data_IF_763227332095
#
_entry.id   IF_763227332095
#
_cell.length_a   1.000
_cell.length_b   1.000
_cell.length_c   1.000
_cell.angle_alpha   90.00
_cell.angle_beta   90.00
_cell.angle_gamma   90.00
#
_symmetry.space_group_name_H-M   'P 1'
#
loop_
_entity.id
_entity.type
_entity.pdbx_description
1 polymer ?
#
# COMPACT_ATOMS: atom_id res chain seq x y z
N UNK A 1 -25.25 68.24 29.05
CA UNK A 1 -24.51 67.57 30.22
C UNK A 1 -23.32 66.59 29.53
N UNK A 2 -22.05 66.39 28.52
CA UNK A 2 -21.93 65.38 27.92
C UNK A 2 -21.56 64.54 28.97
N UNK A 3 -21.04 63.23 28.34
CA UNK A 3 -19.94 62.07 28.41
C UNK A 3 -19.88 61.18 27.61
N UNK A 4 -19.17 61.58 26.32
CA UNK A 4 -18.46 60.10 25.69
C UNK A 4 -17.82 58.95 25.94
N UNK A 5 -18.37 58.29 25.94
CA UNK A 5 -16.88 56.97 26.02
C UNK A 5 -16.92 56.21 24.84
N UNK A 6 -15.30 55.94 24.06
CA UNK A 6 -15.14 54.89 23.10
C UNK A 6 -14.28 53.77 23.30
N UNK A 7 -14.54 52.50 23.14
CA UNK A 7 -13.31 51.60 23.14
C UNK A 7 -13.97 50.97 22.19
N UNK A 8 -13.66 50.52 21.53
CA UNK A 8 -12.60 49.79 20.47
C UNK A 8 -12.42 48.46 20.82
N UNK A 9 -12.80 47.49 19.72
CA UNK A 9 -11.62 45.97 19.34
C UNK A 9 -11.57 45.29 20.33
N UNK A 10 -11.66 43.50 20.23
CA UNK A 10 -11.37 43.06 19.08
C UNK A 10 -12.09 41.47 18.66
N UNK A 11 -11.99 41.32 17.83
CA UNK A 11 -11.76 39.86 16.84
C UNK A 11 -12.00 38.73 18.40
N UNK A 12 -13.04 38.39 17.69
CA UNK A 12 -13.13 36.61 17.95
C UNK A 12 -12.35 35.81 17.12
N UNK A 13 -11.45 35.14 17.48
CA UNK A 13 -10.46 34.46 16.58
C UNK A 13 -11.19 33.10 15.73
N UNK A 14 -10.43 32.99 14.38
CA UNK A 14 -10.67 31.76 14.03
C UNK A 14 -10.10 30.67 14.62
N UNK A 15 -10.10 29.53 15.84
CA UNK A 15 -9.33 29.07 15.47
C UNK A 15 -9.12 28.08 14.66
N UNK A 16 -8.07 28.12 13.59
CA UNK A 16 -7.83 26.88 12.66
C UNK A 16 -7.15 26.26 13.27
N UNK A 17 -7.61 25.04 13.65
CA UNK A 17 -7.07 23.75 13.93
C UNK A 17 -5.78 23.58 12.92
N UNK A 18 -4.51 23.75 13.07
CA UNK A 18 -3.24 23.37 12.54
C UNK A 18 -3.91 21.97 11.74
N UNK A 19 -3.72 21.70 10.50
CA UNK A 19 -3.33 21.03 9.81
C UNK A 19 -1.93 20.53 9.93
N UNK A 20 -1.35 19.87 10.99
CA UNK A 20 -0.22 19.52 10.84
C UNK A 20 -0.33 18.59 10.02
N UNK A 21 -0.02 18.85 8.85
CA UNK A 21 0.95 17.79 8.01
C UNK A 21 2.28 17.38 8.71
N UNK A 22 1.98 15.91 9.24
CA UNK A 22 2.91 15.40 9.59
C UNK A 22 3.94 15.71 8.76
N UNK A 23 5.40 15.77 8.72
CA UNK A 23 6.47 16.22 8.55
C UNK A 23 6.80 14.68 7.70
N UNK A 24 7.21 14.36 6.81
CA UNK A 24 7.54 12.88 6.00
C UNK A 24 8.58 12.46 6.88
N UNK A 25 7.91 11.05 7.61
CA UNK A 25 9.11 10.85 8.23
C UNK A 25 9.75 9.55 7.27
N UNK A 26 11.30 9.71 7.19
CA UNK A 26 12.15 8.83 6.56
C UNK A 26 12.67 7.72 7.51
N UNK A 27 13.09 6.60 7.00
CA UNK A 27 13.27 5.68 7.64
C UNK A 27 14.84 6.04 8.46
N UNK A 28 15.92 6.68 7.98
CA UNK A 28 16.89 7.63 8.69
C UNK A 28 16.52 7.93 9.90
N UNK A 29 15.53 7.63 10.51
CA UNK A 29 15.21 8.37 12.10
C UNK A 29 14.92 7.36 12.94
N UNK A 30 14.16 6.07 12.20
CA UNK A 30 13.95 4.94 13.20
C UNK A 30 13.17 3.94 12.22
N UNK A 31 13.26 2.68 12.98
CA UNK A 31 13.28 1.41 11.90
C UNK A 31 11.94 1.37 11.49
N UNK A 32 10.62 2.06 12.32
CA UNK A 32 9.34 1.79 11.92
C UNK A 32 8.58 2.98 11.31
N UNK A 33 9.38 4.30 11.01
CA UNK A 33 8.38 5.42 10.20
C UNK A 33 8.32 5.77 10.43
N UNK A 34 8.35 6.27 12.00
CA UNK A 34 7.42 6.92 13.16
C UNK A 34 6.33 6.32 13.21
N UNK A 35 6.17 5.55 13.32
CA UNK A 35 4.99 4.74 14.09
C UNK A 35 4.88 4.25 15.66
N UNK A 36 3.88 5.42 16.33
CA UNK A 36 3.64 5.23 17.49
C UNK A 36 3.70 3.88 18.05
N UNK A 37 4.37 3.50 19.32
CA UNK A 37 4.47 2.25 19.98
C UNK A 37 3.96 2.53 20.80
N UNK A 38 2.94 1.45 21.05
CA UNK A 38 1.46 1.06 21.75
C UNK A 38 2.26 0.69 23.17
N UNK A 39 1.17 1.46 24.11
CA UNK A 39 1.20 1.17 25.46
C UNK A 39 1.81 -0.07 25.91
N UNK A 40 2.93 -0.43 26.93
CA UNK A 40 2.99 -1.46 27.48
C UNK A 40 4.26 -2.24 27.08
N UNK A 41 4.55 -1.63 25.71
CA UNK A 41 5.52 -2.27 24.74
C UNK A 41 7.60 -1.79 25.57
N UNK A 42 8.03 -3.06 25.42
CA UNK A 42 9.34 -3.30 26.35
C UNK A 42 10.13 -3.04 24.73
N UNK A 43 11.26 -2.72 25.66
CA UNK A 43 12.63 -2.41 24.53
C UNK A 43 12.67 -3.48 23.52
N UNK A 44 12.46 -4.75 23.92
CA UNK A 44 12.57 -6.11 23.74
C UNK A 44 11.89 -6.61 22.82
N UNK A 45 10.56 -5.65 22.74
CA UNK A 45 9.07 -5.99 21.83
C UNK A 45 9.37 -5.15 20.25
N UNK A 46 10.24 -3.81 20.75
CA UNK A 46 10.57 -2.69 19.70
C UNK A 46 11.57 -3.24 19.17
N UNK A 47 13.06 -3.67 19.64
CA UNK A 47 13.78 -4.51 18.73
C UNK A 47 13.73 -5.77 17.95
N UNK A 48 12.74 -6.94 18.36
CA UNK A 48 12.19 -7.75 17.23
C UNK A 48 11.23 -7.20 16.26
N UNK A 49 10.45 -6.31 16.70
CA UNK A 49 9.47 -5.44 15.15
C UNK A 49 10.49 -4.98 14.48
N UNK A 50 11.14 -4.07 14.85
CA UNK A 50 12.76 -3.67 14.09
C UNK A 50 13.03 -4.62 13.16
N UNK A 51 13.47 -5.71 13.93
CA UNK A 51 14.06 -6.96 13.60
C UNK A 51 13.60 -7.58 12.05
N UNK A 52 12.08 -7.64 12.52
CA UNK A 52 11.27 -8.38 11.29
C UNK A 52 10.78 -6.91 10.19
N UNK A 53 10.75 -5.31 10.61
CA UNK A 53 10.63 -4.58 9.48
C UNK A 53 11.70 -4.49 8.45
N UNK A 54 13.28 -4.54 9.29
CA UNK A 54 14.31 -4.69 8.59
C UNK A 54 14.56 -5.95 7.74
N UNK A 55 13.78 -6.89 8.20
CA UNK A 55 14.30 -7.81 7.12
C UNK A 55 13.25 -8.04 5.98
N UNK A 56 11.95 -7.39 6.27
CA UNK A 56 11.31 -7.43 4.68
C UNK A 56 11.22 -6.05 3.65
N UNK A 57 12.08 -4.92 4.38
CA UNK A 57 12.49 -3.74 3.98
C UNK A 57 13.95 -4.39 2.96
N UNK A 58 14.59 -5.24 3.66
CA UNK A 58 15.97 -5.14 3.21
C UNK A 58 15.70 -6.29 2.03
N UNK A 59 14.70 -7.14 2.23
CA UNK A 59 14.00 -8.25 1.25
C UNK A 59 13.83 -7.65 0.07
N UNK A 60 12.66 -6.43 0.01
CA UNK A 60 12.46 -5.98 -0.96
C UNK A 60 13.42 -5.11 -1.84
N UNK A 61 14.36 -4.49 -1.03
CA UNK A 61 15.48 -3.48 -1.75
C UNK A 61 16.23 -4.42 -2.54
N UNK A 62 16.55 -5.61 -2.04
CA UNK A 62 17.50 -7.10 -1.99
C UNK A 62 16.72 -7.54 -3.67
N UNK A 63 15.38 -7.92 -3.81
CA UNK A 63 14.38 -8.48 -5.15
C UNK A 63 14.03 -7.69 -5.89
N UNK A 64 13.97 -5.98 -5.40
CA UNK A 64 13.82 -5.03 -6.82
C UNK A 64 14.80 -3.55 -6.43
N UNK A 65 16.38 -4.39 -6.65
CA UNK A 65 17.70 -4.08 -6.52
C UNK A 65 17.44 -3.25 -8.70
N UNK A 66 17.17 -1.70 -8.87
CA UNK A 66 16.75 -1.24 -9.79
C UNK A 66 18.23 -1.52 -10.92
N UNK A 67 19.39 -2.19 -10.39
CA UNK A 67 20.39 -1.91 -11.74
C UNK A 67 20.15 -3.54 -11.99
N UNK A 68 19.75 -4.44 -11.23
CA UNK A 68 19.57 -5.18 -11.76
C UNK A 68 18.51 -6.25 -12.46
N UNK A 69 17.07 -5.50 -11.50
CA UNK A 69 16.08 -5.64 -12.31
C UNK A 69 15.15 -5.11 -13.16
N UNK A 70 15.69 -3.60 -13.27
CA UNK A 70 14.92 -2.76 -14.59
C UNK A 70 14.88 -3.29 -16.07
N UNK A 71 16.33 -3.83 -15.91
CA UNK A 71 16.62 -3.90 -17.49
C UNK A 71 15.83 -5.56 -17.76
N UNK A 72 15.56 -6.28 -16.76
CA UNK A 72 14.75 -7.20 -17.11
C UNK A 72 12.94 -6.76 -17.38
N UNK A 73 12.78 -5.71 -16.28
CA UNK A 73 10.80 -5.47 -16.48
C UNK A 73 11.48 -4.56 -17.82
N UNK A 74 11.83 -3.79 -18.26
CA UNK A 74 11.85 -3.28 -19.30
C UNK A 74 11.88 -4.04 -20.73
N UNK A 75 12.71 -5.46 -20.48
CA UNK A 75 12.44 -6.16 -21.52
C UNK A 75 11.24 -7.00 -21.71
N UNK A 76 10.87 -7.46 -20.45
CA UNK A 76 9.40 -7.86 -20.00
C UNK A 76 8.18 -6.65 -20.98
N UNK A 77 8.18 -5.70 -20.30
CA UNK A 77 7.47 -4.51 -21.48
C UNK A 77 7.52 -4.30 -22.42
N UNK A 78 8.69 -4.36 -23.29
CA UNK A 78 8.79 -4.26 -24.52
C UNK A 78 8.69 -5.57 -25.58
N UNK A 79 8.33 -6.99 -24.57
CA UNK A 79 8.21 -8.00 -24.98
C UNK A 79 6.19 -8.32 -24.82
N UNK A 80 5.56 -7.79 -24.40
CA UNK A 80 4.54 -7.45 -23.82
C UNK A 80 4.00 -6.07 -24.67
N UNK A 81 4.72 -5.41 -25.28
CA UNK A 81 3.99 -4.15 -26.39
C UNK A 81 3.37 -3.27 -25.17
N UNK A 82 3.86 -2.96 -23.75
CA UNK A 82 4.06 -2.07 -22.52
C UNK A 82 4.91 -0.58 -22.74
N UNK A 83 3.82 0.11 -22.85
CA UNK A 83 4.40 1.78 -22.75
C UNK A 83 4.56 2.58 -22.10
N UNK A 84 3.53 2.20 -20.54
CA UNK A 84 4.19 2.66 -19.28
C UNK A 84 5.63 2.86 -19.23
N UNK A 85 5.93 3.41 -17.94
CA UNK A 85 7.15 3.79 -18.07
C UNK A 85 7.88 2.61 -16.85
N UNK A 86 8.84 1.57 -17.06
CA UNK A 86 8.89 0.77 -16.03
C UNK A 86 9.40 0.83 -15.09
N UNK A 87 10.16 2.02 -14.37
CA UNK A 87 10.08 2.51 -12.98
C UNK A 87 8.65 2.42 -12.22
N UNK A 88 7.63 2.64 -13.02
CA UNK A 88 6.05 2.70 -12.13
C UNK A 88 6.16 1.23 -11.10
N UNK A 89 6.87 0.29 -11.80
CA UNK A 89 6.66 -0.82 -11.44
C UNK A 89 7.71 -1.13 -10.01
N UNK A 90 8.51 -0.07 -9.62
CA UNK A 90 9.43 -0.40 -8.41
C UNK A 90 9.17 0.77 -7.47
N UNK A 91 9.57 0.13 -5.77
CA UNK A 91 9.14 0.66 -4.80
C UNK A 91 9.96 2.14 -4.45
N UNK A 92 9.15 3.02 -4.11
CA UNK A 92 9.82 3.99 -3.21
C UNK A 92 8.98 3.94 -2.15
N UNK A 93 10.18 3.47 -1.23
CA UNK A 93 9.88 3.11 0.34
C UNK A 93 9.11 4.33 1.14
N UNK A 94 10.22 5.41 1.27
CA UNK A 94 9.60 6.49 1.78
C UNK A 94 8.57 7.19 1.28
N UNK A 95 8.42 7.18 -0.12
CA UNK A 95 6.83 7.54 -0.90
C UNK A 95 5.77 6.81 -0.45
N UNK A 96 6.05 5.53 0.16
CA UNK A 96 4.71 4.33 0.10
C UNK A 96 4.98 4.65 1.32
N UNK A 97 5.75 5.21 2.51
CA UNK A 97 5.37 5.55 4.15
C UNK A 97 4.86 6.57 4.04
N UNK A 98 4.48 7.89 3.41
CA UNK A 98 4.25 8.59 3.35
C UNK A 98 2.36 8.54 3.20
N UNK A 99 2.32 7.85 2.57
CA UNK A 99 0.73 7.34 1.98
C UNK A 99 0.18 6.83 3.62
N UNK A 100 -1.30 7.35 3.39
CA UNK A 100 -1.96 7.60 5.16
C UNK A 100 -2.22 6.19 5.26
N UNK A 101 -2.69 4.94 4.19
CA UNK A 101 -2.82 3.84 4.63
C UNK A 101 -2.02 2.92 4.65
N UNK A 102 -0.90 3.21 4.20
CA UNK A 102 0.76 2.47 4.19
C UNK A 102 0.71 2.39 5.79
N UNK A 103 0.60 3.77 6.34
CA UNK A 103 1.20 4.31 8.14
C UNK A 103 -0.33 3.45 8.88
N UNK A 104 -1.37 3.41 8.60
CA UNK A 104 -2.01 2.77 9.08
C UNK A 104 -2.37 1.61 9.68
N UNK A 105 -1.35 0.71 8.83
CA UNK A 105 -1.01 -0.40 8.30
C UNK A 105 0.12 -0.87 9.08
N UNK A 106 1.05 -0.13 9.18
CA UNK A 106 2.21 -0.91 9.92
C UNK A 106 1.88 -0.35 11.52
N UNK A 107 0.83 1.01 11.47
CA UNK A 107 0.55 1.09 13.13
C UNK A 107 -0.06 -0.30 13.53
N UNK A 108 -0.89 -0.47 12.58
CA UNK A 108 -1.93 -1.42 13.03
C UNK A 108 -1.29 -3.47 13.35
N UNK A 109 -0.20 -2.88 12.20
CA UNK A 109 0.67 -4.55 12.35
C UNK A 109 1.29 -4.26 13.82
N UNK A 110 1.95 -3.28 14.36
CA UNK A 110 2.65 -2.67 15.18
C UNK A 110 1.85 -3.01 16.61
N UNK A 111 0.56 -2.96 16.57
CA UNK A 111 -0.10 -3.00 17.52
C UNK A 111 -0.45 -4.67 17.66
N UNK A 112 -0.60 -5.31 16.59
CA UNK A 112 -0.89 -7.04 16.52
C UNK A 112 0.40 -7.39 16.96
N UNK A 113 1.59 -7.39 16.77
CA UNK A 113 2.69 -8.00 17.18
C UNK A 113 2.25 -8.39 18.69
N UNK A 114 2.47 -7.72 19.43
CA UNK A 114 2.77 -8.64 21.14
C UNK A 114 1.72 -9.73 21.14
N UNK A 115 0.22 -9.57 20.54
CA UNK A 115 -0.87 -10.27 20.76
C UNK A 115 -0.89 -11.69 20.22
N UNK A 116 -0.02 -11.05 18.90
CA UNK A 116 -0.12 -12.87 17.64
C UNK A 116 1.19 -13.04 18.03
N UNK A 117 2.48 -12.79 17.71
CA UNK A 117 3.88 -13.14 17.97
C UNK A 117 3.80 -12.92 15.97
N UNK A 118 3.07 -12.05 15.23
CA UNK A 118 3.47 -11.78 13.78
C UNK A 118 2.74 -10.22 13.81
N UNK A 119 3.82 -10.10 12.48
CA UNK A 119 3.25 -8.49 12.33
C UNK A 119 1.93 -8.67 10.81
N UNK A 120 1.15 -9.57 11.05
CA UNK A 120 0.18 -9.75 10.13
C UNK A 120 -1.11 -9.39 10.53
N UNK A 121 -2.03 -8.50 9.62
CA UNK A 121 -3.01 -8.00 9.46
C UNK A 121 -3.70 -8.78 9.52
N UNK A 122 -5.34 -8.91 10.46
CA UNK A 122 -6.41 -9.50 10.10
C UNK A 122 -6.92 -9.16 8.92
N UNK A 123 -8.39 -9.74 8.21
CA UNK A 123 -9.26 -9.68 6.98
C UNK A 123 -9.69 -7.98 7.52
N UNK A 124 -10.05 -8.22 8.69
CA UNK A 124 -10.96 -7.13 9.50
C UNK A 124 -9.80 -5.61 9.78
N UNK A 125 -9.06 -6.18 10.44
CA UNK A 125 -7.50 -4.99 10.10
C UNK A 125 -7.06 -4.68 8.79
N UNK A 126 -7.39 -5.05 7.60
CA UNK A 126 -7.24 -4.87 6.05
C UNK A 126 -8.36 -4.06 5.70
N UNK A 127 -9.73 -4.46 6.03
CA UNK A 127 -11.00 -3.78 5.46
C UNK A 127 -10.81 -2.26 6.59
N UNK A 128 -10.27 -2.34 7.57
CA UNK A 128 -10.32 -1.04 8.36
C UNK A 128 -9.14 -0.07 7.75
N UNK A 129 -7.71 -0.44 7.33
CA UNK A 129 -6.66 0.11 6.95
C UNK A 129 -6.60 0.81 5.56
N UNK A 130 -7.36 -0.31 4.37
CA UNK A 130 -7.62 0.16 3.64
C UNK A 130 -8.83 0.20 2.32
N UNK A 131 -9.96 0.51 3.50
CA UNK A 131 -11.29 0.22 2.90
C UNK A 131 -11.55 1.43 1.99
N UNK A 132 -11.05 2.14 1.97
CA UNK A 132 -11.17 3.63 1.53
C UNK A 132 -10.83 3.18 -0.55
N UNK A 133 -10.05 2.57 -0.23
CA UNK A 133 -8.92 2.32 -1.64
C UNK A 133 -9.77 0.52 -2.12
N UNK A 134 -10.14 0.14 -1.55
CA UNK A 134 -11.41 -1.08 -1.58
C UNK A 134 -12.48 -0.60 -2.23
N UNK A 135 -13.06 0.22 -1.79
CA UNK A 135 -14.38 0.89 -2.37
C UNK A 135 -14.34 1.20 -3.46
N UNK A 136 -12.88 1.76 -3.74
CA UNK A 136 -12.59 2.68 -5.05
C UNK A 136 -12.68 1.41 -5.93
N UNK A 137 -11.80 0.26 -5.69
CA UNK A 137 -11.10 -0.41 -6.60
C UNK A 137 -13.18 -1.33 -6.83
N UNK A 138 -13.90 -1.49 -6.12
CA UNK A 138 -15.12 -2.45 -6.12
C UNK A 138 -15.68 -1.75 -7.28
N UNK A 139 -16.14 -0.46 -6.57
CA UNK A 139 -16.91 0.63 -7.30
C UNK A 139 -16.63 0.58 -8.62
N UNK A 140 -15.30 0.29 -9.19
CA UNK A 140 -14.48 0.61 -10.37
C UNK A 140 -14.45 -0.74 -11.19
N UNK A 141 -15.08 -1.56 -10.62
CA UNK A 141 -14.78 -3.37 -11.35
C UNK A 141 -15.71 -4.06 -11.24
N UNK A 142 -16.60 -3.97 -10.29
CA UNK A 142 -17.10 -4.79 -9.85
C UNK A 142 -16.87 -6.20 -9.08
N UNK A 143 -15.76 -6.02 -8.78
CA UNK A 143 -14.96 -7.23 -7.93
C UNK A 143 -15.57 -6.85 -6.74
N UNK A 144 -15.94 -7.84 -5.81
CA UNK A 144 -16.76 -7.95 -4.37
C UNK A 144 -15.74 -7.49 -3.35
N UNK A 145 -15.71 -6.77 -2.58
CA UNK A 145 -14.98 -6.53 -1.03
C UNK A 145 -14.46 -7.53 0.00
N UNK A 146 -14.91 -8.85 -0.03
CA UNK A 146 -14.23 -9.66 0.54
C UNK A 146 -13.44 -10.04 -0.29
N UNK A 147 -13.60 -10.24 -1.82
CA UNK A 147 -12.52 -10.91 -2.49
C UNK A 147 -11.37 -10.25 -2.66
N UNK A 148 -11.28 -8.64 -2.62
CA UNK A 148 -9.97 -7.89 -2.16
C UNK A 148 -9.19 -7.99 -1.16
N UNK A 149 -9.93 -8.21 0.12
CA UNK A 149 -9.35 -8.58 1.42
C UNK A 149 -8.81 -9.65 1.31
N UNK A 150 -9.49 -11.11 0.47
CA UNK A 150 -9.31 -12.46 0.67
C UNK A 150 -7.28 -12.22 -0.05
N UNK A 151 -7.56 -11.18 -1.26
CA UNK A 151 -6.18 -11.47 -2.02
C UNK A 151 -5.27 -10.63 -1.09
N UNK A 152 -5.52 -9.18 -0.56
CA UNK A 152 -4.77 -8.66 0.04
C UNK A 152 -4.07 -9.65 1.38
N UNK A 153 -5.03 -10.41 1.88
CA UNK A 153 -4.35 -11.10 3.21
C UNK A 153 -4.35 -12.55 3.15
N UNK A 154 -4.42 -12.92 1.76
CA UNK A 154 -2.91 -14.09 1.45
C UNK A 154 -2.05 -13.89 0.75
N UNK A 155 -1.74 -12.37 -0.16
CA UNK A 155 -0.86 -12.41 -0.91
C UNK A 155 0.47 -11.41 0.31
N UNK A 156 0.33 -10.68 0.74
CA UNK A 156 1.08 -9.53 2.08
C UNK A 156 0.39 -9.72 3.01
N UNK A 157 -0.68 -10.57 3.35
CA UNK A 157 -1.01 -10.28 4.84
C UNK A 157 -1.17 -8.78 5.14
N UNK A 158 -1.59 -8.24 4.64
CA UNK A 158 -1.62 -6.68 4.45
C UNK A 158 -0.41 -6.02 4.69
N UNK A 159 0.91 -6.34 4.90
CA UNK A 159 2.14 -5.48 4.70
C UNK A 159 2.67 -4.57 3.76
N UNK A 160 2.58 -3.85 3.64
CA UNK A 160 2.32 -2.90 2.53
C UNK A 160 4.13 -2.31 2.16
N UNK A 161 5.16 -3.02 2.64
CA UNK A 161 6.49 -2.70 2.03
C UNK A 161 7.31 -4.35 1.91
N UNK A 162 6.16 -5.31 1.58
CA UNK A 162 6.74 -6.46 1.13
C UNK A 162 7.19 -6.82 -0.08
N UNK A 163 8.05 -7.57 -1.14
CA UNK A 163 8.22 -7.87 -2.31
C UNK A 163 7.03 -7.99 -2.88
N UNK A 164 6.67 -7.44 -4.10
CA UNK A 164 5.27 -7.61 -5.02
C UNK A 164 4.18 -6.81 -4.67
N UNK A 165 4.42 -5.74 -3.92
CA UNK A 165 3.11 -5.13 -3.22
C UNK A 165 2.21 -5.49 -2.33
N UNK A 166 1.09 -5.46 -1.88
CA UNK A 166 -0.34 -5.83 -1.22
C UNK A 166 -0.56 -6.96 -1.86
N UNK A 167 -0.80 -7.28 -3.03
CA UNK A 167 -1.24 -7.89 -3.94
C UNK A 167 -0.43 -8.53 -4.76
N UNK A 168 0.73 -8.94 -4.35
CA UNK A 168 1.69 -9.40 -5.40
C UNK A 168 1.58 -9.65 -6.84
N UNK A 169 1.36 -8.61 -6.94
CA UNK A 169 1.36 -7.84 -8.65
C UNK A 169 2.11 -8.20 -9.67
N UNK A 170 2.54 -9.01 -10.35
CA UNK A 170 3.38 -9.04 -11.34
C UNK A 170 4.07 -8.19 -11.81
N UNK A 171 5.53 -7.89 -12.62
CA UNK A 171 5.45 -6.38 -13.64
C UNK A 171 4.51 -6.55 -14.98
N UNK A 172 4.21 -7.74 -15.49
CA UNK A 172 3.32 -7.56 -16.70
C UNK A 172 2.20 -7.05 -16.48
N UNK A 173 1.65 -7.50 -15.21
CA UNK A 173 -0.19 -7.29 -15.10
C UNK A 173 -0.34 -5.46 -14.48
N UNK A 174 0.89 -5.50 -13.77
CA UNK A 174 1.04 -4.13 -13.32
C UNK A 174 0.70 -3.02 -14.50
N UNK A 175 1.66 -3.22 -15.63
CA UNK A 175 1.90 -2.60 -17.07
C UNK A 175 1.10 -2.37 -17.76
N UNK A 176 0.05 -3.47 -18.05
CA UNK A 176 -0.90 -3.31 -18.84
C UNK A 176 -2.32 -2.39 -17.68
N UNK A 177 -2.08 -2.55 -16.32
CA UNK A 177 -3.31 -1.89 -15.91
C UNK A 177 -3.00 -0.76 -15.58
N UNK A 178 -1.92 0.36 -15.66
CA UNK A 178 -0.83 1.27 -15.70
C UNK A 178 -1.13 2.39 -16.65
N UNK A 179 -1.47 0.97 -17.90
CA UNK A 179 -1.48 1.86 -19.32
C UNK A 179 -3.25 2.11 -19.58
N UNK A 180 -3.93 0.88 -19.12
CA UNK A 180 -5.39 1.17 -19.08
C UNK A 180 -6.30 2.38 -18.50
N UNK A 181 -5.22 2.96 -17.44
CA UNK A 181 -5.84 3.90 -16.03
C UNK A 181 -3.92 4.21 -15.83
N UNK A 182 -4.47 6.11 -16.08
CA UNK A 182 -3.04 6.60 -16.07
C UNK A 182 -3.28 7.10 -15.13
N UNK A 183 -4.42 6.88 -13.73
CA UNK A 183 -4.25 7.35 -12.68
C UNK A 183 -3.28 6.74 -11.70
N UNK A 184 -3.12 5.20 -12.53
CA UNK A 184 -1.73 4.44 -11.28
C UNK A 184 -0.76 4.70 -11.88
N UNK A 185 -0.04 5.22 -10.81
CA UNK A 185 1.65 6.21 -10.71
C UNK A 185 2.75 4.86 -10.10
N UNK A 186 2.12 3.79 -9.28
CA UNK A 186 3.23 3.06 -9.15
C UNK A 186 2.94 1.80 -8.39
N UNK A 187 3.41 0.86 -8.53
CA UNK A 187 2.77 -0.65 -8.30
C UNK A 187 3.06 -0.71 -6.46
N UNK A 188 3.85 -0.06 -5.84
CA UNK A 188 3.76 -0.25 -4.78
C UNK A 188 3.09 1.04 -3.88
N UNK A 189 2.60 1.98 -3.93
CA UNK A 189 1.56 2.99 -3.44
C UNK A 189 -0.12 1.76 -3.25
N UNK A 190 -0.36 1.90 -1.89
CA UNK A 190 -1.33 1.03 -1.58
C UNK A 190 -2.69 1.34 -2.70
N UNK A 191 -3.15 2.27 -2.74
CA UNK A 191 -4.51 2.47 -3.77
C UNK A 191 -4.18 2.28 -5.18
N UNK A 192 -2.94 2.77 -5.72
CA UNK A 192 -2.71 2.32 -7.06
C UNK A 192 -2.81 0.73 -7.19
N UNK A 193 -2.14 -0.30 -6.04
CA UNK A 193 -1.89 -1.58 -6.17
C UNK A 193 -3.12 -2.11 -5.95
N UNK A 194 -4.43 -1.95 -5.10
CA UNK A 194 -5.30 -2.63 -4.90
C UNK A 194 -6.60 -2.34 -6.19
N UNK A 195 -6.49 -1.14 -6.55
CA UNK A 195 -6.91 -0.88 -8.10
C UNK A 195 -6.30 -1.32 -9.04
N UNK A 196 -5.56 -1.54 -9.10
CA UNK A 196 -4.81 -2.75 -10.65
C UNK A 196 -5.45 -3.70 -10.22
N UNK A 197 -5.02 -4.56 -9.07
CA UNK A 197 -5.49 -5.74 -8.87
C UNK A 197 -6.49 -6.24 -9.27
N UNK A 198 -8.28 -5.13 -8.93
CA UNK A 198 -9.34 -5.51 -8.96
C UNK A 198 -9.61 -5.36 -10.79
N UNK A 199 -8.76 -4.64 -11.30
CA UNK A 199 -8.86 -4.31 -12.98
C UNK A 199 -8.05 -5.84 -13.23
N UNK A 200 -7.18 -6.07 -12.75
CA UNK A 200 -6.69 -7.65 -13.14
C UNK A 200 -7.43 -8.68 -13.47
N UNK A 201 -7.91 -8.62 -12.22
CA UNK A 201 -8.62 -9.94 -11.68
C UNK A 201 -9.99 -9.57 -12.87
N UNK A 202 -10.61 -8.73 -12.78
CA UNK A 202 -11.74 -8.01 -14.03
C UNK A 202 -11.49 -8.82 -15.35
N UNK A 203 -10.65 -8.09 -15.81
CA UNK A 203 -9.81 -8.70 -17.19
C UNK A 203 -9.89 -9.99 -17.12
N UNK A 204 -9.43 -11.18 -16.18
CA UNK A 204 -9.32 -12.46 -16.11
C UNK A 204 -10.41 -13.20 -16.33
N UNK A 205 -11.52 -12.68 -15.11
CA UNK A 205 -12.79 -13.13 -15.22
C UNK A 205 -13.73 -13.03 -16.12
N UNK A 206 -13.67 -11.42 -17.22
CA UNK A 206 -13.94 -11.47 -18.70
C UNK A 206 -13.67 -12.10 -19.45
N UNK A 207 -11.94 -12.78 -19.54
CA UNK A 207 -11.55 -13.75 -20.51
C UNK A 207 -11.90 -14.92 -20.42
N UNK A 208 -12.02 -15.42 -18.99
CA UNK A 208 -12.05 -17.09 -18.50
C UNK A 208 -13.51 -17.65 -18.12
N UNK A 209 -14.48 -16.49 -17.92
CA UNK A 209 -15.96 -16.57 -16.93
C UNK A 209 -15.20 -17.11 -15.61
N UNK A 210 -16.65 -18.17 -14.99
CA UNK A 210 -16.04 -18.39 -13.67
C UNK A 210 -16.94 -17.31 -12.59
N UNK A 211 -17.17 -17.61 -11.68
CA UNK A 211 -16.99 -16.57 -10.55
C UNK A 211 -15.18 -16.08 -9.83
N UNK A 212 -15.56 -15.17 -8.94
CA UNK A 212 -14.64 -14.29 -8.47
C UNK A 212 -13.22 -14.95 -8.00
N UNK A 213 -13.38 -16.33 -7.04
CA UNK A 213 -12.66 -17.23 -5.99
C UNK A 213 -11.79 -17.94 -7.30
N UNK A 214 -12.70 -18.44 -7.96
CA UNK A 214 -12.09 -19.54 -9.52
C UNK A 214 -11.19 -18.33 -9.98
N UNK A 215 -11.44 -17.55 -10.48
CA UNK A 215 -10.70 -16.60 -11.64
C UNK A 215 -9.37 -16.00 -10.56
N UNK A 216 -9.64 -15.95 -9.12
CA UNK A 216 -8.35 -15.65 -8.39
C UNK A 216 -7.45 -16.88 -8.38
N UNK A 217 -7.68 -17.91 -8.12
CA UNK A 217 -7.37 -19.08 -7.38
C UNK A 217 -6.42 -19.73 -9.09
N UNK A 218 -7.24 -19.20 -9.92
CA UNK A 218 -6.44 -20.34 -11.14
C UNK A 218 -6.25 -19.48 -12.04
N UNK A 219 -6.00 -17.53 -12.40
CA UNK A 219 -5.90 -16.73 -12.91
C UNK A 219 -5.29 -15.55 -13.04
N UNK A 220 -5.17 -15.02 -11.46
CA UNK A 220 -4.69 -14.23 -11.33
C UNK A 220 -2.88 -14.38 -11.24
N UNK A 221 -2.38 -15.15 -10.75
CA UNK A 221 -0.99 -15.32 -10.66
C UNK A 221 -0.35 -15.68 -12.51
N UNK A 222 0.21 -15.33 -13.53
CA UNK A 222 0.60 -15.85 -14.65
C UNK A 222 1.12 -17.34 -14.78
N UNK A 223 0.45 -18.03 -14.95
CA UNK A 223 1.19 -19.68 -15.00
C UNK A 223 2.87 -19.65 -14.76
N UNK A 224 3.28 -18.31 -15.79
CA UNK A 224 5.00 -18.87 -16.53
C UNK A 224 5.44 -17.88 -14.66
N UNK A 225 4.74 -17.30 -14.26
CA UNK A 225 5.98 -16.59 -12.92
C UNK A 225 6.60 -17.01 -12.48
N UNK A 226 6.39 -18.32 -12.31
CA UNK A 226 7.52 -19.27 -11.74
C UNK A 226 8.78 -19.51 -12.85
N UNK A 227 9.09 -19.24 -13.53
CA UNK A 227 10.23 -19.48 -14.93
C UNK A 227 10.95 -18.18 -15.04
N UNK A 228 11.29 -17.52 -14.12
CA UNK A 228 11.83 -16.19 -14.30
C UNK A 228 12.54 -15.78 -12.98
#
# INVERSE_FOLDING_TARGET
>A
MAILSKIICLSAALIAAPNAFAAPVTRAENCDFGVTTPAGWTDSMQSQWCGMINNEVNGLKSKEDRTAVLPMVTAQYKQAGISCPPESAFPDIDNTMQDSSARAAMSQMKANYPAFGSMDLTPEDIQKVYGDHIDTACSKTGVPADVMVNIIWTESKGHPLVYGGLTQMDYVAWGQMAEQDPSLKNRYMPGDNIVASAMYLKGKKDTNGGDWETTYRNHYQDPNAHTY
#
